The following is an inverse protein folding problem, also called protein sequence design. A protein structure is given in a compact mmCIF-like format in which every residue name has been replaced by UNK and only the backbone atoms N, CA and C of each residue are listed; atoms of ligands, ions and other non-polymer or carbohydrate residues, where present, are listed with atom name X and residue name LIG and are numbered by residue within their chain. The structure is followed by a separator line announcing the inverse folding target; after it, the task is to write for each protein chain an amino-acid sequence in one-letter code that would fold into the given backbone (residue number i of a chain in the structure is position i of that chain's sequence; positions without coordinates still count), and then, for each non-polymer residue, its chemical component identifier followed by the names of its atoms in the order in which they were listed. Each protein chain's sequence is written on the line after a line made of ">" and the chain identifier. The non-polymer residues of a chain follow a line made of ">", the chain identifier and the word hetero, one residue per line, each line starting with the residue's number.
data_IF_808314315694
#
_entry.id   IF_808314315694
#
_cell.length_a   1.000
_cell.length_b   1.000
_cell.length_c   1.000
_cell.angle_alpha   90.00
_cell.angle_beta   90.00
_cell.angle_gamma   90.00
#
_symmetry.space_group_name_H-M   'P 1'
#
loop_
_entity.id
_entity.type
_entity.pdbx_description
1 polymer ?
#
# COMPACT_ATOMS: atom_id res chain seq x y z
N UNK A 1 -23.58 7.95 3.05
CA UNK A 1 -23.56 6.24 3.33
C UNK A 1 -22.43 5.62 3.89
N UNK A 2 -22.57 4.51 5.00
CA UNK A 2 -21.55 3.86 5.65
C UNK A 2 -21.51 3.07 4.42
N UNK A 3 -20.10 2.45 4.74
CA UNK A 3 -19.45 1.46 3.69
C UNK A 3 -18.76 0.31 4.02
N UNK A 4 -18.73 -0.78 4.18
CA UNK A 4 -17.71 -2.15 4.81
C UNK A 4 -16.18 -1.90 3.76
N UNK A 5 -15.46 -1.67 4.91
CA UNK A 5 -13.93 -2.23 4.16
C UNK A 5 -13.55 -3.05 4.01
N UNK A 6 -12.92 -3.37 2.75
CA UNK A 6 -12.21 -4.66 2.06
C UNK A 6 -11.19 -4.59 2.03
N UNK A 7 -10.31 -4.54 2.59
CA UNK A 7 -8.51 -5.00 2.58
C UNK A 7 -7.81 -5.81 1.53
N UNK A 8 -8.27 -7.05 1.61
CA UNK A 8 -7.71 -8.07 0.96
C UNK A 8 -8.79 -8.54 -0.40
N UNK A 9 -7.98 -9.26 -1.16
CA UNK A 9 -8.38 -10.37 -2.52
C UNK A 9 -9.21 -11.59 -1.88
N UNK A 10 -9.07 -11.70 -0.23
CA UNK A 10 -9.60 -12.98 0.37
C UNK A 10 -10.80 -12.83 -0.27
N UNK A 11 -12.15 -13.48 -0.57
CA UNK A 11 -13.32 -13.16 -1.13
C UNK A 11 -14.54 -13.96 0.34
N UNK A 12 -13.71 -14.72 1.32
CA UNK A 12 -14.28 -15.63 2.18
C UNK A 12 -14.33 -14.52 3.47
N UNK A 13 -14.19 -13.05 3.28
CA UNK A 13 -13.71 -12.26 4.30
C UNK A 13 -14.93 -11.13 3.73
N UNK A 14 -15.02 -10.71 2.41
CA UNK A 14 -16.31 -10.08 1.92
C UNK A 14 -17.37 -10.31 3.04
N UNK A 15 -18.45 -9.05 2.88
CA UNK A 15 -19.60 -8.96 3.14
C UNK A 15 -20.55 -9.65 2.12
N UNK A 16 -21.56 -10.02 2.60
CA UNK A 16 -22.94 -9.74 1.48
C UNK A 16 -23.11 -9.10 0.45
N UNK A 17 -23.68 -9.24 -0.77
CA UNK A 17 -23.65 -8.28 -1.88
C UNK A 17 -24.74 -7.49 -1.68
N UNK A 18 -25.07 -7.38 -0.87
CA UNK A 18 -26.51 -6.56 -0.12
C UNK A 18 -25.99 -5.48 1.10
N UNK A 19 -24.74 -5.64 1.32
CA UNK A 19 -23.62 -4.13 1.63
C UNK A 19 -23.09 -3.76 0.40
N UNK A 20 -23.62 -2.35 0.98
CA UNK A 20 -21.99 -1.37 0.18
C UNK A 20 -20.61 -1.77 0.58
N UNK A 21 -19.79 -1.43 -0.30
CA UNK A 21 -18.03 -1.74 -0.04
C UNK A 21 -17.57 -0.43 -0.26
N UNK A 22 -16.54 -0.31 0.00
CA UNK A 22 -14.88 0.60 0.01
C UNK A 22 -13.70 -0.69 -0.23
N UNK A 23 -12.96 -0.40 -1.34
CA UNK A 23 -12.35 -1.69 -1.71
C UNK A 23 -10.95 -0.72 -1.06
N UNK A 24 -9.86 -1.32 -0.27
CA UNK A 24 -8.99 -0.31 0.10
C UNK A 24 -7.67 0.23 -1.02
N UNK A 25 -8.25 -1.23 -1.93
CA UNK A 25 -7.13 -0.39 -3.30
C UNK A 25 -7.51 -1.78 -4.65
N UNK A 26 -7.20 -1.51 -5.44
CA UNK A 26 -7.04 -2.10 -6.30
C UNK A 26 -6.67 -3.88 -6.48
N UNK A 27 -5.65 -3.81 -5.51
CA UNK A 27 -5.22 -5.04 -5.20
C UNK A 27 -6.18 -5.84 -4.45
N UNK A 28 -7.66 -5.28 -3.64
CA UNK A 28 -8.38 -6.40 -3.67
C UNK A 28 -9.35 -6.91 -4.42
N UNK A 29 -9.21 -6.78 -5.72
CA UNK A 29 -9.80 -7.03 -6.74
C UNK A 29 -9.14 -7.84 -8.30
N UNK A 30 -8.78 -9.05 -7.75
CA UNK A 30 -8.33 -9.59 -8.73
C UNK A 30 -9.17 -9.58 -10.06
N UNK A 31 -8.12 -9.59 -10.74
CA UNK A 31 -8.74 -9.75 -12.47
C UNK A 31 -9.39 -10.73 -12.87
N UNK A 32 -9.37 -11.80 -12.79
CA UNK A 32 -9.90 -13.37 -13.04
C UNK A 32 -11.44 -13.33 -12.21
N UNK A 33 -11.71 -12.93 -11.32
CA UNK A 33 -12.72 -12.42 -10.48
C UNK A 33 -13.68 -11.18 -10.69
N UNK A 34 -13.43 -10.76 -11.78
CA UNK A 34 -14.01 -9.36 -11.70
C UNK A 34 -15.92 -10.12 -12.19
N UNK A 35 -15.76 -10.92 -12.47
CA UNK A 35 -17.74 -11.23 -12.50
C UNK A 35 -18.35 -11.49 -11.01
N UNK A 36 -17.36 -11.40 -9.80
CA UNK A 36 -17.59 -11.41 -8.70
C UNK A 36 -17.65 -10.09 -8.03
N UNK A 37 -16.57 -9.28 -8.14
CA UNK A 37 -16.42 -8.12 -7.45
C UNK A 37 -17.30 -6.84 -8.19
N UNK A 38 -17.58 -7.26 -9.62
CA UNK A 38 -18.40 -6.00 -10.18
C UNK A 38 -20.10 -6.05 -9.68
N UNK A 39 -20.72 -6.94 -8.63
CA UNK A 39 -21.70 -7.55 -8.29
C UNK A 39 -21.95 -6.39 -7.14
N UNK A 40 -21.02 -5.73 -6.45
CA UNK A 40 -21.34 -4.63 -5.53
C UNK A 40 -21.11 -3.39 -5.46
N UNK A 41 -22.36 -2.52 -5.25
CA UNK A 41 -22.24 -1.00 -4.94
C UNK A 41 -20.62 -1.09 -4.27
N UNK A 42 -19.78 -0.68 -4.90
CA UNK A 42 -18.12 -0.45 -4.24
C UNK A 42 -18.22 0.59 -4.94
N UNK A 43 -17.13 1.20 -4.14
CA UNK A 43 -15.82 2.18 -4.24
C UNK A 43 -14.59 1.84 -4.25
N UNK A 44 -13.54 2.55 -5.06
CA UNK A 44 -12.31 2.07 -4.31
C UNK A 44 -11.61 3.41 -4.08
N UNK A 45 -10.99 3.22 -2.83
CA UNK A 45 -10.02 4.50 -2.52
C UNK A 45 -8.70 4.49 -3.56
N UNK A 46 -8.70 5.75 -4.05
CA UNK A 46 -7.54 6.03 -4.90
C UNK A 46 -6.12 5.27 -4.65
N UNK A 47 -5.17 5.35 -5.31
CA UNK A 47 -3.83 5.00 -5.25
C UNK A 47 -3.18 6.27 -4.35
N UNK A 48 -2.74 6.30 -3.51
CA UNK A 48 -2.08 7.32 -2.26
C UNK A 48 -0.43 7.74 -3.58
N UNK A 49 -0.09 6.88 -3.85
CA UNK A 49 1.27 7.21 -4.91
C UNK A 49 0.91 7.27 -6.30
N UNK A 50 -0.75 7.80 -6.52
CA UNK A 50 -0.26 8.53 -7.97
C UNK A 50 -0.08 9.64 -7.81
N UNK A 51 0.27 10.31 -6.45
CA UNK A 51 0.70 11.38 -6.23
C UNK A 51 2.05 11.86 -6.81
N UNK A 52 2.82 11.96 -7.45
CA UNK A 52 4.27 11.75 -7.95
C UNK A 52 5.19 12.95 -6.91
N UNK A 53 4.24 13.65 -6.27
CA UNK A 53 5.30 14.31 -5.09
C UNK A 53 5.18 13.43 -4.09
N UNK A 54 3.92 13.09 -3.53
CA UNK A 54 4.25 12.40 -2.29
C UNK A 54 5.02 10.81 -2.17
N UNK A 55 4.76 10.15 -3.69
CA UNK A 55 5.63 8.59 -4.05
C UNK A 55 6.81 9.08 -3.62
N UNK A 56 7.55 10.46 -4.42
CA UNK A 56 9.33 10.68 -4.64
C UNK A 56 9.48 11.39 -2.46
N UNK A 57 8.69 11.71 -2.00
CA UNK A 57 8.48 12.05 -0.60
C UNK A 57 9.13 10.68 0.10
N UNK A 58 7.78 10.13 -0.06
CA UNK A 58 7.89 8.67 0.94
C UNK A 58 8.56 7.80 0.69
N UNK A 59 9.52 7.86 -0.67
CA UNK A 59 10.47 7.17 -1.09
C UNK A 59 11.63 7.09 -0.66
N UNK A 60 12.10 8.75 -0.21
CA UNK A 60 13.23 9.41 0.09
C UNK A 60 12.77 9.02 1.87
N UNK A 61 11.90 9.46 2.24
CA UNK A 61 11.66 8.64 3.83
C UNK A 61 11.71 7.17 3.84
N UNK A 62 11.44 6.19 2.95
CA UNK A 62 11.54 4.94 3.42
C UNK A 62 13.15 5.10 3.08
N UNK A 63 13.77 4.90 2.33
CA UNK A 63 15.38 4.83 2.22
C UNK A 63 15.93 5.37 3.49
N UNK A 64 15.75 6.50 3.67
CA UNK A 64 16.21 6.34 5.29
C UNK A 64 15.81 5.54 6.12
N UNK A 65 14.75 5.27 6.59
CA UNK A 65 14.84 4.05 7.18
C UNK A 65 15.19 3.07 7.25
N UNK A 66 15.11 2.30 5.84
CA UNK A 66 15.77 1.36 5.70
C UNK A 66 17.05 1.17 6.15
N UNK A 67 17.78 2.54 5.18
CA UNK A 67 19.15 2.26 5.28
C UNK A 67 20.34 2.73 6.85
N UNK A 68 19.40 3.41 7.62
CA UNK A 68 19.96 4.17 8.77
C UNK A 68 19.42 3.29 10.04
N UNK A 69 18.80 3.09 9.77
CA UNK A 69 17.57 2.35 11.29
C UNK A 69 17.51 0.80 11.16
N UNK A 70 16.67 0.05 10.16
CA UNK A 70 16.27 -1.09 9.72
C UNK A 70 17.46 -1.97 9.26
N UNK A 71 18.20 -1.82 8.23
CA UNK A 71 19.37 -2.29 7.93
C UNK A 71 20.56 -2.74 8.63
N UNK A 72 21.02 -1.57 9.51
CA UNK A 72 21.48 -1.93 10.90
C UNK A 72 21.51 -2.91 11.57
N UNK A 73 20.03 -2.54 12.42
CA UNK A 73 19.45 -3.02 13.22
C UNK A 73 19.17 -4.82 13.17
N UNK A 74 18.62 -5.16 11.66
CA UNK A 74 18.57 -6.35 11.12
C UNK A 74 19.92 -7.29 11.12
N UNK A 75 20.76 -6.63 10.59
CA UNK A 75 22.43 -7.11 10.72
C UNK A 75 22.83 -7.71 11.82
N UNK A 76 22.83 -6.50 13.02
CA UNK A 76 23.27 -6.94 14.35
C UNK A 76 22.38 -7.95 14.88
N UNK A 77 21.41 -8.13 14.87
CA UNK A 77 20.49 -9.27 15.05
C UNK A 77 20.76 -10.76 14.41
N UNK A 78 21.07 -10.59 13.24
CA UNK A 78 21.40 -11.55 12.26
C UNK A 78 22.49 -12.05 12.63
N UNK A 79 23.96 -11.78 12.94
CA UNK A 79 25.16 -11.88 13.59
C UNK A 79 24.71 -12.92 15.09
N UNK A 80 23.90 -11.82 15.22
CA UNK A 80 24.00 -12.78 17.06
C UNK A 80 23.04 -14.03 17.03
N UNK A 81 22.00 -14.32 15.75
CA UNK A 81 21.33 -15.68 15.65
C UNK A 81 22.17 -16.57 15.08
N UNK A 82 22.96 -16.34 14.58
CA UNK A 82 23.65 -16.92 13.50
C UNK A 82 25.45 -16.92 13.79
N UNK A 83 25.52 -16.60 15.16
CA UNK A 83 26.96 -16.61 15.55
C UNK A 83 27.89 -16.22 15.12
N UNK A 84 27.74 -15.42 13.98
CA UNK A 84 28.48 -14.86 13.23
C UNK A 84 28.75 -13.44 13.47
N UNK A 85 30.21 -12.49 12.97
CA UNK A 85 29.81 -11.93 12.50
C UNK A 85 30.86 -11.03 11.07
N UNK A 86 29.83 -10.74 10.46
CA UNK A 86 29.57 -10.61 8.94
C UNK A 86 29.33 -8.62 9.10
N UNK A 87 30.05 -8.13 8.23
CA UNK A 87 30.04 -6.84 7.87
C UNK A 87 28.24 -6.76 7.18
N UNK A 88 28.21 -4.75 7.63
CA UNK A 88 26.63 -4.58 7.27
C UNK A 88 26.58 -4.49 5.77
N UNK A 89 27.65 -4.13 5.35
CA UNK A 89 27.84 -4.62 3.15
C UNK A 89 27.21 -6.28 3.12
N UNK A 90 27.39 -7.06 4.02
CA UNK A 90 27.46 -8.47 3.92
C UNK A 90 26.19 -8.79 3.86
N UNK A 91 25.23 -8.44 4.95
CA UNK A 91 23.83 -8.72 5.14
C UNK A 91 23.37 -7.45 4.07
N UNK A 92 23.42 -6.24 3.91
CA UNK A 92 22.87 -5.58 2.91
C UNK A 92 22.91 -6.26 1.34
N UNK A 93 24.08 -6.81 1.00
CA UNK A 93 23.87 -7.65 -0.69
C UNK A 93 23.01 -9.22 0.57
N UNK A 94 22.70 -10.14 1.24
CA UNK A 94 22.31 -10.92 1.60
C UNK A 94 20.50 -11.01 1.90
N UNK A 95 20.22 -9.68 2.93
CA UNK A 95 19.25 -9.78 2.95
C UNK A 95 18.31 -7.91 2.37
N UNK A 96 19.47 -7.38 2.35
CA UNK A 96 18.80 -5.93 1.94
C UNK A 96 17.59 -5.76 1.08
N UNK A 97 17.67 -6.28 0.05
CA UNK A 97 16.65 -6.25 -1.09
C UNK A 97 14.78 -6.56 -0.79
N UNK A 98 15.37 -8.12 -0.11
CA UNK A 98 13.95 -8.32 0.34
C UNK A 98 13.42 -7.16 1.59
N UNK A 99 14.36 -6.70 2.56
CA UNK A 99 14.41 -5.78 3.99
C UNK A 99 13.40 -4.45 3.15
N UNK A 100 14.01 -3.82 1.58
CA UNK A 100 13.60 -2.66 1.39
C UNK A 100 12.45 -3.15 0.74
N UNK A 101 12.35 -4.20 0.02
CA UNK A 101 10.89 -4.36 -0.73
C UNK A 101 9.89 -4.34 0.44
N UNK A 102 9.75 -5.39 1.67
CA UNK A 102 9.00 -5.19 2.49
C UNK A 102 8.41 -4.10 3.52
N UNK A 103 9.68 -3.23 3.63
CA UNK A 103 9.49 -2.15 4.04
C UNK A 103 8.34 -1.32 3.37
N UNK A 104 8.68 -1.00 1.87
CA UNK A 104 7.44 -0.44 1.36
C UNK A 104 6.13 -0.90 0.73
N UNK A 105 6.17 -2.26 1.10
CA UNK A 105 4.67 -3.07 0.88
C UNK A 105 3.89 -2.86 2.30
N UNK A 106 4.80 -2.94 3.49
CA UNK A 106 4.29 -2.33 4.54
C UNK A 106 3.68 -0.97 4.91
N UNK A 107 4.38 0.00 4.13
CA UNK A 107 4.11 0.97 4.27
C UNK A 107 2.88 1.66 3.57
N UNK A 108 2.75 1.07 2.53
CA UNK A 108 1.90 0.97 1.12
C UNK A 108 0.74 0.86 1.60
N UNK A 109 0.67 -0.24 2.78
CA UNK A 109 -1.04 -0.72 3.42
C UNK A 109 -1.45 -0.10 4.44
N UNK A 110 -0.14 0.33 5.09
CA UNK A 110 -0.59 1.02 6.26
C UNK A 110 -1.11 2.24 5.99
N UNK A 111 0.01 3.17 5.32
CA UNK A 111 -0.47 4.53 4.70
C UNK A 111 -2.26 4.54 3.56
N UNK A 112 -2.46 3.70 3.07
CA UNK A 112 -3.87 3.43 2.49
C UNK A 112 -4.73 3.48 3.62
N UNK A 113 -4.49 2.80 4.69
CA UNK A 113 -5.73 2.96 5.67
C UNK A 113 -5.32 4.01 6.67
N UNK A 114 -4.08 4.65 6.92
CA UNK A 114 -4.15 6.22 7.35
C UNK A 114 -4.70 6.67 6.86
N UNK A 115 -4.90 7.35 5.39
CA UNK A 115 -5.53 8.26 4.72
C UNK A 115 -7.00 8.03 4.74
N UNK A 116 -7.31 6.75 5.05
CA UNK A 116 -9.10 6.57 5.09
C UNK A 116 -9.19 7.22 6.19
N UNK A 117 -8.71 6.86 7.53
CA UNK A 117 -8.87 7.25 8.87
C UNK A 117 -9.33 8.99 9.00
N UNK A 118 -8.64 9.48 7.86
CA UNK A 118 -8.17 11.36 8.10
C UNK A 118 -9.39 12.13 7.68
N UNK A 119 -10.16 12.47 8.31
CA UNK A 119 -10.97 13.17 7.52
C UNK A 119 -10.49 14.35 6.95
N UNK A 120 -9.59 15.07 7.31
CA UNK A 120 -8.81 16.38 6.50
C UNK A 120 -8.38 15.60 5.33
N UNK A 121 -8.04 14.69 4.79
CA UNK A 121 -7.86 13.85 3.20
C UNK A 121 -8.59 13.74 2.56
N UNK A 122 -10.52 14.19 3.22
CA UNK A 122 -11.43 14.47 2.32
C UNK A 122 -11.08 15.30 0.95
N UNK A 123 -9.96 16.55 0.49
CA UNK A 123 -9.59 16.99 -0.40
C UNK A 123 -9.17 16.17 -1.41
N UNK A 124 -8.67 15.23 -1.34
CA UNK A 124 -8.10 13.92 -2.43
C UNK A 124 -9.85 13.62 -2.91
N UNK A 125 -10.74 13.57 -2.01
CA UNK A 125 -11.65 12.86 -2.64
C UNK A 125 -12.71 13.56 -4.01
N UNK A 126 -12.42 15.41 -4.32
CA UNK A 126 -12.87 16.12 -5.21
C UNK A 126 -11.53 16.15 -6.41
N UNK A 127 -10.43 16.43 -6.11
CA UNK A 127 -9.34 16.27 -7.17
C UNK A 127 -9.33 15.69 -8.37
N UNK A 128 -9.56 14.23 -7.80
CA UNK A 128 -9.36 12.53 -8.47
C UNK A 128 -10.27 12.41 -9.21
N UNK A 129 -11.58 13.10 -8.51
CA UNK A 129 -12.31 12.88 -10.22
C UNK A 129 -11.96 13.83 -10.54
N UNK A 130 -12.23 15.08 -10.85
CA UNK A 130 -11.58 16.17 -11.76
C UNK A 130 -10.54 15.72 -13.12
N UNK A 131 -9.31 14.93 -12.29
CA UNK A 131 -8.54 14.16 -13.34
C UNK A 131 -8.76 13.49 -13.56
N UNK A 132 -9.49 12.68 -13.45
CA UNK A 132 -10.48 11.04 -14.22
C UNK A 132 -11.10 11.86 -15.22
N UNK A 133 -11.88 13.14 -15.83
CA UNK A 133 -12.74 12.99 -16.18
C UNK A 133 -11.79 14.17 -17.40
N UNK A 134 -10.73 14.39 -17.50
CA UNK A 134 -10.05 14.94 -18.32
C UNK A 134 -9.45 13.60 -19.57
N UNK A 135 -9.16 12.51 -19.19
CA UNK A 135 -8.32 11.46 -19.78
C UNK A 135 -9.31 10.42 -20.62
N UNK A 136 -10.76 10.58 -19.92
CA UNK A 136 -11.43 10.07 -20.98
C UNK A 136 -12.66 10.88 -22.20
N UNK A 137 -11.57 11.66 -22.33
CA UNK A 137 -12.39 12.85 -23.70
C UNK A 137 -11.44 12.88 -24.50
N UNK A 138 -10.54 12.14 -25.13
CA UNK A 138 -10.19 12.34 -26.46
C UNK A 138 -9.81 10.74 -27.16
N UNK A 139 -10.92 10.56 -27.53
CA UNK A 139 -10.86 9.60 -28.76
C UNK A 139 -12.28 9.96 -29.60
#
# INVERSE_FOLDING_TARGET
>A
MKRSLVATALEETWPGFDVPVLFLGEWCKIYNRRKVWEKFDSETLPYHWDDREKLQKDYFKLQSLYEDILLPSVSQNLNRIHNTDRSLEFWRILVGPWLGLFIHIVYDRFESIRILKNPATSFYRQDLYTKKQIWFRTE
#
